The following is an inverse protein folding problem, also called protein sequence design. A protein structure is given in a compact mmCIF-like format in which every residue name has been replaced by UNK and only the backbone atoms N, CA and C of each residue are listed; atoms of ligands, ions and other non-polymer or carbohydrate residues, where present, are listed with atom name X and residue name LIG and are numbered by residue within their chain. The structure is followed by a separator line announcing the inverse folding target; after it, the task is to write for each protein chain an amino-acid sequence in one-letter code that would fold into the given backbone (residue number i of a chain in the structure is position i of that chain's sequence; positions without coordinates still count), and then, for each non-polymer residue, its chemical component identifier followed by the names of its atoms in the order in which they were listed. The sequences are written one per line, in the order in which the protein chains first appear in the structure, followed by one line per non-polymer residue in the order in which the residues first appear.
data_IF_506857238869
#
_entry.id   IF_506857238869
#
_cell.length_a   1.000
_cell.length_b   1.000
_cell.length_c   1.000
_cell.angle_alpha   90.00
_cell.angle_beta   90.00
_cell.angle_gamma   90.00
#
_symmetry.space_group_name_H-M   'P 1'
#
loop_
_entity.id
_entity.type
_entity.pdbx_description
1 polymer ?
#
# COMPACT_ATOMS: atom_id res chain seq x y z
N UNK A 1 4.41 -8.53 11.63
CA UNK A 1 5.27 -7.46 10.79
C UNK A 1 4.35 -6.72 10.77
N UNK A 2 4.82 -5.11 10.43
CA UNK A 2 4.05 -3.74 10.00
C UNK A 2 4.95 -3.33 8.68
N UNK A 3 3.91 -3.19 8.07
CA UNK A 3 4.16 -2.56 6.93
C UNK A 3 3.85 -1.21 6.62
N UNK A 4 5.03 -0.10 6.71
CA UNK A 4 5.14 1.07 6.67
C UNK A 4 4.69 1.35 5.10
N UNK A 5 3.46 2.32 4.83
CA UNK A 5 3.25 2.98 3.78
C UNK A 5 3.31 4.35 3.51
N UNK A 6 3.28 5.14 4.45
CA UNK A 6 3.84 5.97 4.32
C UNK A 6 5.29 6.77 5.38
N UNK A 7 5.26 8.38 5.20
CA UNK A 7 6.21 8.73 6.63
C UNK A 7 5.36 8.22 8.03
N UNK A 8 3.46 8.72 8.04
CA UNK A 8 2.74 8.73 8.90
C UNK A 8 2.14 7.59 9.19
N UNK A 9 1.63 6.92 8.28
CA UNK A 9 0.92 5.47 8.12
C UNK A 9 1.74 4.03 7.61
N UNK A 10 1.34 3.14 8.48
CA UNK A 10 1.52 1.78 8.93
C UNK A 10 0.42 0.92 8.32
N UNK A 11 0.59 -0.64 7.94
CA UNK A 11 -0.19 -1.32 8.05
C UNK A 11 0.12 -2.72 8.59
N UNK A 12 -0.65 -3.51 9.43
CA UNK A 12 -0.42 -5.17 9.45
C UNK A 12 -0.97 -6.00 8.34
N UNK A 13 -0.54 -6.07 7.74
CA UNK A 13 -0.62 -7.31 6.23
C UNK A 13 -1.48 -8.52 6.08
N UNK A 14 -1.88 -8.89 8.13
CA UNK A 14 -3.03 -9.44 8.54
C UNK A 14 -4.17 -9.02 7.84
N UNK A 15 -3.70 -7.48 8.13
CA UNK A 15 -5.48 -6.76 8.02
C UNK A 15 -5.40 -6.43 6.80
N UNK A 16 -4.80 -6.61 6.12
CA UNK A 16 -4.75 -6.50 4.81
C UNK A 16 -6.08 -6.95 3.78
N UNK A 17 -7.16 -7.13 3.13
CA UNK A 17 -7.98 -7.61 2.67
C UNK A 17 -7.28 -7.55 1.06
N UNK A 18 -7.02 -6.34 0.32
CA UNK A 18 -6.73 -6.64 -1.30
C UNK A 18 -5.69 -5.55 -0.68
N UNK A 19 -4.92 -5.44 -2.20
CA UNK A 19 -3.42 -4.38 -2.36
C UNK A 19 -3.74 -4.53 -3.56
N UNK A 20 -3.96 -3.48 -4.34
CA UNK A 20 -3.90 -2.86 -6.21
C UNK A 20 -3.16 -1.85 -6.14
N UNK A 21 -2.63 -1.68 -7.30
CA UNK A 21 -2.22 -0.48 -8.29
C UNK A 21 -3.11 -0.44 -8.99
N UNK A 22 -3.15 1.06 -9.05
CA UNK A 22 -4.23 1.96 -10.31
C UNK A 22 -3.64 3.16 -10.95
N UNK A 23 -3.50 2.78 -11.70
CA UNK A 23 -2.64 3.89 -12.78
C UNK A 23 -4.45 4.87 -13.22
N UNK A 24 -3.82 6.27 -13.07
CA UNK A 24 -4.71 7.10 -13.66
C UNK A 24 -3.94 8.53 -14.46
N UNK A 25 -4.93 9.15 -15.13
CA UNK A 25 -4.20 10.13 -16.11
C UNK A 25 -3.34 10.52 -15.99
N UNK A 26 -2.91 10.94 -14.47
CA UNK A 26 -1.66 11.67 -14.24
C UNK A 26 -0.96 11.55 -12.81
N UNK A 27 -1.58 10.27 -12.06
CA UNK A 27 -0.24 9.41 -10.94
C UNK A 27 -1.00 8.00 -11.27
N UNK A 28 0.28 7.11 -10.66
CA UNK A 28 0.13 6.06 -10.57
C UNK A 28 -0.40 6.04 -8.39
N UNK A 29 -1.48 5.09 -8.25
CA UNK A 29 -1.55 5.11 -6.76
C UNK A 29 -1.58 3.53 -6.15
N UNK A 30 -1.52 3.18 -4.96
CA UNK A 30 -1.73 2.21 -4.29
C UNK A 30 -3.09 2.48 -3.12
N UNK A 31 -4.13 1.32 -3.80
CA UNK A 31 -4.96 1.51 -2.86
C UNK A 31 -4.99 0.21 -1.90
N UNK A 32 -5.14 0.32 -0.87
CA UNK A 32 -5.02 -0.61 0.48
C UNK A 32 -6.36 -0.93 1.10
N UNK A 33 -7.52 -2.25 1.12
CA UNK A 33 -8.26 -2.44 1.82
C UNK A 33 -8.01 -3.05 2.82
N UNK A 34 -8.83 -2.62 3.80
CA UNK A 34 -8.48 -3.34 5.40
C UNK A 34 -9.81 -3.99 6.07
N UNK A 35 -9.22 -4.81 6.63
CA UNK A 35 -10.57 -5.62 7.25
C UNK A 35 -11.20 -5.20 7.90
N UNK A 36 -11.21 -3.78 8.27
CA UNK A 36 -12.36 -3.09 9.36
C UNK A 36 -13.22 -2.32 8.01
N UNK A 37 -12.67 -2.44 6.57
CA UNK A 37 -13.51 -1.49 5.58
C UNK A 37 -12.97 0.02 5.62
N UNK A 38 -11.59 -0.05 5.97
CA UNK A 38 -11.08 1.41 5.87
C UNK A 38 -9.87 1.02 4.33
N UNK A 39 -10.45 2.25 3.69
CA UNK A 39 -9.33 2.25 2.07
C UNK A 39 -8.43 3.13 2.69
N UNK A 40 -7.07 2.86 2.50
CA UNK A 40 -5.92 4.02 2.18
C UNK A 40 -5.28 4.31 0.80
N UNK A 41 -5.29 5.18 0.60
CA UNK A 41 -4.87 5.81 -0.72
C UNK A 41 -3.09 5.82 -0.76
N UNK A 42 -2.33 5.68 -1.08
CA UNK A 42 -1.21 6.83 -1.41
C UNK A 42 -0.74 6.41 -3.05
N UNK A 43 -0.70 7.86 -3.43
CA UNK A 43 0.41 8.20 -4.49
C UNK A 43 1.66 7.95 -4.80
N UNK A 44 2.41 7.39 -5.35
CA UNK A 44 3.33 6.97 -6.00
C UNK A 44 4.34 8.20 -6.30
N UNK A 45 5.03 8.99 -5.03
CA UNK A 45 6.03 10.02 -5.30
C UNK A 45 7.01 9.58 -4.87
N UNK A 46 8.72 9.59 -5.85
CA UNK A 46 10.12 9.13 -5.27
C UNK A 46 10.39 10.54 -4.48
N UNK A 47 9.58 11.40 -4.66
CA UNK A 47 10.46 12.76 -3.53
C UNK A 47 9.94 12.88 -2.46
N UNK A 48 9.13 11.97 -1.91
CA UNK A 48 8.28 11.77 -0.70
C UNK A 48 8.48 10.85 -0.21
N UNK A 49 9.18 9.53 -0.62
CA UNK A 49 9.95 8.60 -1.05
C UNK A 49 8.71 7.13 -0.63
N UNK A 50 7.84 7.88 -1.44
CA UNK A 50 6.49 6.31 -1.53
C UNK A 50 6.94 5.91 -2.80
N UNK A 51 7.25 4.83 -2.87
CA UNK A 51 7.44 3.63 -3.91
C UNK A 51 6.15 2.91 -3.85
N UNK A 52 5.25 2.98 -4.16
CA UNK A 52 3.83 1.92 -4.20
C UNK A 52 4.28 0.41 -4.57
N UNK A 53 4.70 0.44 -5.64
CA UNK A 53 5.19 -0.78 -6.47
C UNK A 53 5.99 -1.76 -5.11
N UNK A 54 6.93 -1.40 -4.85
CA UNK A 54 7.89 -1.93 -3.83
C UNK A 54 6.73 -2.21 -2.19
N UNK A 55 5.86 -1.17 -1.73
CA UNK A 55 4.88 -1.01 -1.07
C UNK A 55 3.98 -2.47 -1.41
N UNK A 56 3.54 -2.38 -2.24
CA UNK A 56 2.93 -3.56 -2.72
C UNK A 56 3.44 -4.74 -2.78
N UNK A 57 4.54 -4.88 -3.46
CA UNK A 57 5.22 -6.49 -3.39
C UNK A 57 5.50 -6.93 -1.77
N UNK A 58 5.74 -5.61 -1.13
CA UNK A 58 6.21 -5.98 0.22
C UNK A 58 4.98 -6.83 0.75
N UNK A 59 3.49 -6.49 0.51
CA UNK A 59 2.35 -6.73 0.85
C UNK A 59 1.89 -8.02 0.73
N UNK A 60 2.10 -8.47 -1.04
CA UNK A 60 1.95 -9.71 -1.34
C UNK A 60 3.08 -10.63 -0.65
N UNK A 61 4.35 -10.79 -0.52
CA UNK A 61 5.35 -11.40 0.25
C UNK A 61 5.05 -11.60 1.29
N UNK A 62 3.95 -10.32 2.50
CA UNK A 62 3.78 -10.63 3.48
C UNK A 62 2.58 -11.59 3.54
N UNK A 63 1.98 -11.57 2.45
CA UNK A 63 0.79 -12.86 2.39
C UNK A 63 0.82 -14.34 2.04
N UNK A 64 2.05 -14.63 1.41
CA UNK A 64 3.00 -15.69 0.95
C UNK A 64 3.38 -16.31 1.88
N UNK A 65 3.58 -16.22 3.56
CA UNK A 65 4.11 -16.51 4.20
C UNK A 65 3.00 -16.97 5.15
#
# INVERSE_FOLDING_TARGET
MLIKLTRDNAVNPVHVVSARIEHRDRDTRLVVETVIGSVIYMTHNLYDGVDVYKIHQALLDAKAD
#
